data_IF_665015942425
#
_entry.id   IF_665015942425
#
_cell.length_a   1.000
_cell.length_b   1.000
_cell.length_c   1.000
_cell.angle_alpha   90.00
_cell.angle_beta   90.00
_cell.angle_gamma   90.00
#
_symmetry.space_group_name_H-M   'P 1'
#
loop_
_entity.id
_entity.type
_entity.pdbx_description
1 polymer ?
#
# COMPACT_ATOMS: atom_id res chain seq x y z
N UNK A 1 -22.25 -45.96 -32.13
CA UNK A 1 -22.51 -44.79 -31.21
C UNK A 1 -21.96 -44.47 -30.08
N UNK A 2 -21.03 -46.33 -29.32
CA UNK A 2 -20.24 -46.03 -27.85
C UNK A 2 -18.81 -44.98 -28.27
N UNK A 3 -18.51 -45.40 -29.38
CA UNK A 3 -17.07 -44.92 -29.21
C UNK A 3 -16.72 -43.22 -29.08
N UNK A 4 -18.15 -42.48 -30.11
CA UNK A 4 -17.92 -41.51 -29.63
C UNK A 4 -18.52 -40.61 -28.80
N UNK A 5 -18.75 -41.15 -27.27
CA UNK A 5 -19.42 -40.76 -25.72
C UNK A 5 -17.97 -40.80 -25.49
N UNK A 6 -17.44 -41.84 -25.44
CA UNK A 6 -15.96 -41.82 -24.87
C UNK A 6 -15.24 -40.66 -25.19
N UNK A 7 -14.49 -40.31 -26.42
CA UNK A 7 -13.98 -39.44 -26.74
C UNK A 7 -14.58 -37.63 -26.37
N UNK A 8 -15.71 -38.12 -26.30
CA UNK A 8 -16.47 -36.60 -25.73
C UNK A 8 -16.38 -36.73 -24.33
N UNK A 9 -16.54 -37.34 -23.63
CA UNK A 9 -15.99 -37.84 -22.03
C UNK A 9 -14.48 -37.76 -21.66
N UNK A 10 -13.65 -38.20 -22.62
CA UNK A 10 -12.61 -38.08 -22.43
C UNK A 10 -11.80 -36.29 -22.44
N UNK A 11 -12.42 -35.66 -23.76
CA UNK A 11 -12.02 -33.95 -24.13
C UNK A 11 -13.04 -33.44 -22.92
N UNK A 12 -13.87 -33.68 -21.92
CA UNK A 12 -14.27 -33.01 -20.66
C UNK A 12 -13.71 -33.11 -19.95
N UNK A 13 -13.12 -34.58 -19.60
CA UNK A 13 -12.18 -34.77 -18.08
C UNK A 13 -10.73 -33.99 -18.52
N UNK A 14 -9.97 -34.11 -19.62
CA UNK A 14 -9.14 -33.17 -19.98
C UNK A 14 -9.27 -31.75 -19.66
N UNK A 15 -10.33 -30.91 -20.11
CA UNK A 15 -10.51 -29.82 -19.98
C UNK A 15 -10.66 -29.59 -18.60
N UNK A 16 -11.45 -30.23 -17.78
CA UNK A 16 -11.44 -30.19 -16.54
C UNK A 16 -10.02 -30.49 -15.43
N UNK A 17 -9.41 -31.10 -16.09
CA UNK A 17 -8.17 -31.33 -15.45
C UNK A 17 -7.10 -29.55 -15.58
N UNK A 18 -7.55 -29.42 -16.74
CA UNK A 18 -6.52 -28.27 -17.03
C UNK A 18 -6.90 -27.01 -16.26
N UNK A 19 -8.36 -27.02 -16.30
CA UNK A 19 -9.11 -25.51 -15.05
C UNK A 19 -8.65 -26.32 -13.60
N UNK A 20 -8.07 -27.01 -13.62
CA UNK A 20 -7.85 -27.53 -12.18
C UNK A 20 -6.44 -27.47 -11.83
N UNK A 21 -5.56 -27.15 -13.01
CA UNK A 21 -4.07 -27.11 -12.65
C UNK A 21 -4.04 -26.00 -12.89
N UNK A 22 -4.52 -25.20 -13.68
CA UNK A 22 -4.44 -23.85 -13.82
C UNK A 22 -4.95 -22.61 -12.43
N UNK A 23 -5.97 -23.43 -11.74
CA UNK A 23 -5.95 -23.39 -10.34
C UNK A 23 -5.28 -23.24 -9.72
N UNK A 24 -4.58 -24.86 -9.32
CA UNK A 24 -3.52 -24.74 -8.59
C UNK A 24 -2.72 -23.95 -8.93
N UNK A 25 -1.92 -23.44 -10.32
CA UNK A 25 -0.79 -22.74 -10.46
C UNK A 25 -0.84 -21.15 -9.77
N UNK A 26 -2.13 -21.16 -9.71
CA UNK A 26 -2.58 -19.72 -9.57
C UNK A 26 -3.07 -19.17 -8.31
N UNK A 27 -3.26 -20.40 -7.21
CA UNK A 27 -3.30 -20.41 -6.05
C UNK A 27 -1.61 -20.77 -5.47
N UNK A 28 -0.60 -20.81 -5.94
CA UNK A 28 1.07 -21.40 -5.63
C UNK A 28 1.38 -20.29 -5.92
N UNK A 29 1.05 -19.45 -6.94
CA UNK A 29 1.53 -18.38 -7.55
C UNK A 29 1.30 -16.83 -6.14
N UNK A 30 0.15 -17.16 -6.10
CA UNK A 30 -0.56 -16.84 -4.84
C UNK A 30 0.00 -16.73 -3.68
N UNK A 31 0.26 -18.18 -3.45
CA UNK A 31 0.88 -18.27 -2.49
C UNK A 31 2.60 -17.90 -2.00
N UNK A 32 2.98 -18.22 -3.20
CA UNK A 32 4.73 -17.56 -3.54
C UNK A 32 5.02 -16.02 -3.42
N UNK A 33 3.89 -15.51 -3.87
CA UNK A 33 3.39 -13.78 -3.60
C UNK A 33 3.23 -13.13 -2.54
N UNK A 34 2.51 -14.12 -1.56
CA UNK A 34 2.67 -13.80 -0.66
C UNK A 34 2.97 -13.82 0.13
N UNK A 35 3.99 -14.89 0.28
CA UNK A 35 5.86 -15.43 0.64
C UNK A 35 7.21 -14.59 0.35
N UNK A 36 6.32 -13.31 -0.36
CA UNK A 36 7.73 -12.62 -0.42
C UNK A 36 8.07 -11.83 0.96
N UNK A 37 9.04 -11.67 1.48
CA UNK A 37 9.66 -10.70 2.37
C UNK A 37 8.69 -9.46 2.90
N UNK A 38 8.03 -9.57 4.00
CA UNK A 38 7.15 -8.23 4.09
C UNK A 38 8.39 -7.07 4.76
N UNK A 39 8.77 -7.42 5.11
CA UNK A 39 9.88 -6.88 6.34
C UNK A 39 11.69 -7.13 5.33
N UNK A 40 11.92 -5.92 5.82
CA UNK A 40 13.36 -5.94 5.40
C UNK A 40 14.79 -7.32 6.28
N UNK A 41 15.79 -7.51 6.10
CA UNK A 41 16.33 -9.11 6.96
C UNK A 41 16.64 -8.52 8.34
N UNK A 42 16.85 -7.23 8.54
CA UNK A 42 17.23 -6.23 9.68
C UNK A 42 15.90 -5.66 10.42
N UNK A 43 15.46 -6.35 11.51
CA UNK A 43 14.51 -6.01 11.94
C UNK A 43 14.89 -4.44 12.93
N UNK A 44 14.16 -3.68 13.32
CA UNK A 44 14.19 -2.46 13.84
C UNK A 44 14.06 -3.12 15.35
N UNK A 45 13.56 -4.16 16.43
CA UNK A 45 14.17 -4.57 16.92
C UNK A 45 15.18 -5.29 17.47
N UNK A 46 15.63 -5.68 16.86
CA UNK A 46 16.64 -6.93 16.58
C UNK A 46 17.96 -5.71 16.82
N UNK A 47 17.94 -4.67 15.71
CA UNK A 47 18.68 -3.55 15.99
C UNK A 47 19.38 -2.43 16.89
N UNK A 48 17.63 -2.18 17.69
CA UNK A 48 17.38 -2.42 18.82
C UNK A 48 18.42 -2.46 20.16
N UNK A 49 18.26 -3.88 20.11
CA UNK A 49 19.00 -4.99 20.83
C UNK A 49 20.18 -5.21 21.17
N UNK A 50 21.13 -4.72 19.60
CA UNK A 50 22.32 -4.69 19.64
C UNK A 50 23.18 -3.82 20.13
N UNK A 51 24.46 -3.46 20.77
CA UNK A 51 25.21 -2.49 21.33
C UNK A 51 25.59 -1.84 20.33
N UNK A 52 25.78 -1.02 20.56
CA UNK A 52 26.44 0.63 20.21
C UNK A 52 27.64 -0.08 19.46
N UNK A 53 28.73 -0.35 19.92
CA UNK A 53 29.91 -1.15 18.76
C UNK A 53 29.51 -1.36 17.54
N UNK A 54 28.51 -2.92 17.84
CA UNK A 54 28.08 -3.59 16.60
C UNK A 54 27.24 -2.77 15.70
N UNK A 55 26.42 -2.06 16.42
CA UNK A 55 25.72 -0.75 15.41
C UNK A 55 26.64 -0.16 14.89
N UNK A 56 27.96 0.51 15.22
CA UNK A 56 28.70 1.07 14.37
C UNK A 56 29.66 0.27 13.30
N UNK A 57 29.45 -0.77 13.54
CA UNK A 57 30.46 -1.83 12.83
C UNK A 57 29.37 -2.21 11.46
N UNK A 58 28.13 -2.44 11.76
CA UNK A 58 27.12 -1.93 10.93
C UNK A 58 26.86 -0.97 10.01
N UNK A 59 27.13 0.30 10.74
CA UNK A 59 26.85 1.30 9.99
C UNK A 59 28.15 1.98 9.37
N UNK A 60 29.52 1.22 9.24
CA UNK A 60 30.58 1.18 8.31
C UNK A 60 30.00 0.37 7.12
N UNK A 61 29.90 -0.75 7.28
CA UNK A 61 29.19 -1.55 5.94
C UNK A 61 28.70 -0.93 5.45
N UNK A 62 27.27 0.08 5.58
CA UNK A 62 26.53 0.66 4.85
C UNK A 62 26.83 2.02 4.21
N UNK A 63 28.31 2.25 4.99
CA UNK A 63 28.60 3.95 4.65
C UNK A 63 28.15 4.79 5.55
N UNK A 64 27.56 4.51 6.34
CA UNK A 64 26.92 5.68 7.10
C UNK A 64 27.91 6.46 8.39
N UNK A 65 28.04 7.57 8.51
CA UNK A 65 28.61 8.11 9.19
C UNK A 65 28.06 8.17 10.52
N UNK A 66 28.98 7.43 11.83
CA UNK A 66 28.67 7.40 13.11
C UNK A 66 29.19 8.27 14.19
N UNK A 67 29.46 9.27 13.58
CA UNK A 67 29.87 10.55 14.56
C UNK A 67 29.12 11.25 15.19
N UNK A 68 28.74 11.09 16.11
CA UNK A 68 27.90 12.45 17.09
C UNK A 68 26.51 11.67 16.80
N UNK A 69 25.98 11.14 16.92
CA UNK A 69 24.76 10.57 16.58
C UNK A 69 24.11 9.63 17.73
N UNK A 70 23.24 9.64 18.01
CA UNK A 70 22.56 8.68 19.10
C UNK A 70 21.77 7.33 18.72
N UNK A 71 22.03 6.50 19.76
CA UNK A 71 21.92 4.82 19.91
C UNK A 71 20.37 5.01 18.52
N UNK A 72 19.57 5.50 19.27
CA UNK A 72 18.25 5.66 18.36
C UNK A 72 18.17 6.33 16.89
N UNK A 73 18.91 7.13 16.52
CA UNK A 73 19.31 7.56 15.08
C UNK A 73 19.86 6.53 14.63
N UNK A 74 20.92 6.38 14.73
CA UNK A 74 22.04 4.97 14.51
C UNK A 74 21.41 3.23 13.70
N UNK A 75 20.42 3.39 14.51
CA UNK A 75 19.02 1.97 14.20
C UNK A 75 18.47 2.84 13.15
N UNK A 76 17.96 3.93 13.16
CA UNK A 76 17.04 4.03 11.98
C UNK A 76 17.55 4.00 11.08
N UNK A 77 18.93 5.07 10.71
CA UNK A 77 19.66 5.00 9.18
C UNK A 77 20.17 3.79 8.98
N UNK A 78 20.73 2.93 9.77
CA UNK A 78 21.08 1.59 9.61
C UNK A 78 19.84 0.73 8.97
N UNK A 79 18.52 0.90 9.44
CA UNK A 79 17.34 0.23 9.09
C UNK A 79 16.50 1.18 7.74
N UNK A 80 17.02 2.10 7.44
CA UNK A 80 16.42 2.84 6.41
C UNK A 80 17.46 2.65 5.40
N UNK A 81 18.89 2.23 5.26
CA UNK A 81 19.38 2.07 4.23
C UNK A 81 19.74 0.71 4.25
N UNK A 82 19.17 0.02 4.97
CA UNK A 82 19.52 -1.73 4.90
C UNK A 82 18.21 -1.76 3.95
N UNK A 83 16.93 -1.32 4.19
CA UNK A 83 15.82 -1.58 3.72
C UNK A 83 15.69 -0.83 2.18
N UNK A 84 16.44 0.42 1.71
CA UNK A 84 16.54 0.94 0.49
C UNK A 84 17.40 -0.11 0.18
N UNK A 85 18.61 -0.65 0.25
CA UNK A 85 19.36 -1.77 -0.13
C UNK A 85 18.76 -3.12 -0.66
N UNK A 86 17.98 -3.41 0.20
CA UNK A 86 17.01 -4.78 -0.05
C UNK A 86 15.85 -4.36 -0.91
N UNK A 87 16.40 -3.13 -1.56
CA UNK A 87 14.94 -2.32 -2.42
C UNK A 87 13.49 -1.84 -2.04
N UNK A 88 13.34 -2.12 -0.74
CA UNK A 88 12.61 -1.46 0.23
C UNK A 88 11.92 -0.15 -0.23
N UNK A 89 10.94 0.69 0.00
CA UNK A 89 10.92 2.12 -0.49
C UNK A 89 9.67 2.55 0.34
N UNK A 90 9.63 3.89 1.07
CA UNK A 90 8.50 4.04 1.48
C UNK A 90 7.81 4.98 0.80
N UNK A 91 6.52 5.15 0.66
CA UNK A 91 5.41 5.62 -0.55
C UNK A 91 4.17 6.35 0.74
N UNK A 92 3.53 7.28 0.16
CA UNK A 92 2.80 8.18 0.61
C UNK A 92 2.13 8.63 -0.54
N UNK A 93 1.03 8.18 -0.64
CA UNK A 93 0.31 8.91 -1.88
C UNK A 93 -1.91 8.12 -1.09
N UNK A 94 -2.64 8.96 -2.87
CA UNK A 94 -3.92 8.64 -2.22
C UNK A 94 -4.57 7.23 -2.58
N UNK A 95 -5.14 6.27 -2.15
CA UNK A 95 -5.41 4.94 -2.83
C UNK A 95 -6.93 5.32 -3.46
N UNK A 96 -6.62 4.60 -4.72
CA UNK A 96 -7.78 4.23 -5.20
C UNK A 96 -7.73 3.00 -5.50
N UNK A 97 -9.10 2.10 -5.25
CA UNK A 97 -10.07 0.90 -5.12
C UNK A 97 -10.29 0.61 -6.46
N UNK A 98 -9.84 -0.35 -7.27
CA UNK A 98 -10.51 -1.14 -8.79
C UNK A 98 -11.66 -1.88 -8.66
N UNK A 99 -12.51 -2.07 -9.32
CA UNK A 99 -13.89 -2.95 -9.28
C UNK A 99 -12.92 -4.64 -9.32
N UNK A 100 -11.77 -4.97 -9.47
CA UNK A 100 -11.49 -6.33 -9.00
C UNK A 100 -11.34 -6.45 -7.03
N UNK A 101 -11.15 -5.45 -6.61
CA UNK A 101 -11.01 -5.10 -5.20
C UNK A 101 -9.68 -4.83 -4.77
N UNK A 102 -8.76 -4.47 -5.96
CA UNK A 102 -7.29 -4.47 -5.77
C UNK A 102 -7.02 -2.71 -5.69
N UNK A 103 -5.97 -2.28 -5.02
CA UNK A 103 -5.68 -1.02 -4.83
C UNK A 103 -4.61 -0.03 -6.06
N UNK A 104 -4.72 0.90 -6.05
CA UNK A 104 -3.35 1.98 -6.76
C UNK A 104 -3.51 2.55 -5.57
N UNK A 105 -2.00 2.81 -5.27
CA UNK A 105 -2.04 4.49 -4.63
C UNK A 105 -0.67 5.48 -5.60
N UNK A 106 -1.31 6.31 -5.82
CA UNK A 106 -1.01 7.45 -6.10
C UNK A 106 -0.28 8.25 -5.38
N UNK A 107 0.95 8.54 -5.93
CA UNK A 107 1.82 8.75 -5.20
C UNK A 107 1.89 10.32 -5.09
N UNK A 108 1.59 10.75 -6.32
CA UNK A 108 1.41 12.15 -7.18
C UNK A 108 0.23 12.80 -7.44
N UNK A 109 -0.69 12.50 -6.22
CA UNK A 109 -1.92 13.07 -6.21
C UNK A 109 -2.87 12.01 -7.02
N UNK A 110 -3.47 12.44 -7.85
CA UNK A 110 -4.57 11.95 -8.77
C UNK A 110 -3.83 11.43 -10.14
N UNK A 111 -2.66 11.74 -10.32
CA UNK A 111 -2.24 11.70 -11.73
C UNK A 111 -2.05 10.44 -11.62
N UNK A 112 -1.62 9.32 -12.88
CA UNK A 112 -0.93 8.45 -13.01
C UNK A 112 0.20 8.43 -13.02
N UNK A 113 1.34 7.95 -12.43
CA UNK A 113 2.86 7.63 -11.79
C UNK A 113 3.31 6.67 -12.01
N UNK A 114 4.98 6.77 -12.81
CA UNK A 114 5.60 5.00 -12.82
C UNK A 114 5.94 4.59 -11.40
N UNK A 115 5.67 5.59 -10.20
CA UNK A 115 5.78 5.54 -9.17
C UNK A 115 4.93 5.08 -7.71
N UNK A 116 3.76 4.80 -8.93
CA UNK A 116 2.38 4.29 -8.33
C UNK A 116 2.51 2.98 -7.98
N UNK A 117 2.23 2.82 -6.38
CA UNK A 117 2.10 1.21 -5.94
C UNK A 117 0.54 0.55 -5.92
N UNK A 118 1.02 -1.06 -6.22
CA UNK A 118 0.18 -1.96 -5.99
C UNK A 118 -0.09 -1.79 -4.41
N UNK A 119 -1.28 -2.14 -4.94
CA UNK A 119 -2.30 -2.15 -3.10
C UNK A 119 -3.14 -3.86 -3.14
N UNK A 120 -2.77 -4.76 -1.92
CA UNK A 120 -3.17 -6.27 -2.87
C UNK A 120 -4.46 -5.85 -1.69
N UNK A 121 -5.67 -7.16 -2.61
CA UNK A 121 -6.85 -6.84 -1.88
C UNK A 121 -6.85 -6.97 -0.32
N UNK A 122 -6.05 -8.02 0.08
CA UNK A 122 -6.10 -8.35 1.49
C UNK A 122 -5.68 -7.43 2.64
N UNK A 123 -5.05 -6.47 2.37
CA UNK A 123 -4.38 -4.89 2.80
C UNK A 123 -5.69 -4.45 2.45
N UNK A 124 -5.92 -4.11 1.70
CA UNK A 124 -7.53 -3.23 1.89
C UNK A 124 -9.05 -3.43 2.72
N UNK A 125 -8.75 -5.19 2.94
CA UNK A 125 -10.16 -5.43 3.67
C UNK A 125 -9.55 -5.53 5.10
N UNK A 126 -8.20 -5.83 5.28
CA UNK A 126 -8.11 -5.99 7.00
C UNK A 126 -8.01 -4.39 7.40
N UNK A 127 -7.47 -3.59 6.60
CA UNK A 127 -7.48 -2.49 7.09
C UNK A 127 -8.68 -1.31 6.97
N UNK A 128 -9.43 -2.18 6.00
CA UNK A 128 -10.60 -1.40 5.87
C UNK A 128 -10.66 0.17 5.33
N UNK A 129 -9.73 -0.43 4.32
CA UNK A 129 -9.67 1.35 3.80
C UNK A 129 -10.60 1.24 2.35
N UNK A 130 -10.55 2.86 2.09
CA UNK A 130 -11.27 3.45 1.23
C UNK A 130 -10.88 3.97 0.40
N UNK A 131 -11.47 4.01 -1.00
CA UNK A 131 -11.20 5.17 -2.17
C UNK A 131 -10.66 6.83 -1.60
N UNK A 132 -9.69 7.11 -1.76
CA UNK A 132 -9.71 8.61 -1.18
C UNK A 132 -8.84 8.60 0.03
N UNK A 133 -8.58 7.31 0.74
CA UNK A 133 -7.43 7.63 1.94
C UNK A 133 -5.92 7.76 1.67
N UNK A 134 -5.49 8.33 2.44
CA UNK A 134 -4.04 9.05 2.24
C UNK A 134 -3.36 7.95 3.05
N UNK A 135 -2.62 7.15 2.08
CA UNK A 135 -1.87 5.80 3.13
C UNK A 135 -0.23 6.02 2.82
N UNK A 136 0.51 5.91 4.05
CA UNK A 136 1.99 5.93 4.03
C UNK A 136 2.39 4.70 4.55
N UNK A 137 3.04 3.61 3.61
CA UNK A 137 3.27 2.55 4.12
C UNK A 137 4.99 2.22 3.41
N UNK A 138 5.41 0.98 3.50
CA UNK A 138 6.26 0.70 2.67
C UNK A 138 6.40 -0.24 1.62
N UNK A 139 6.76 -0.35 0.25
CA UNK A 139 6.53 -0.85 -0.59
C UNK A 139 7.84 -2.33 -0.71
N UNK A 140 7.32 -3.42 -1.19
CA UNK A 140 8.37 -4.16 -1.32
C UNK A 140 8.91 -4.11 -2.73
N UNK A 141 10.24 -4.74 -2.65
CA UNK A 141 11.37 -4.84 -3.95
C UNK A 141 10.51 -5.15 -4.98
N UNK A 142 10.20 -4.66 -6.07
CA UNK A 142 9.72 -5.34 -7.34
C UNK A 142 10.50 -6.52 -7.84
N UNK A 143 9.65 -7.77 -7.97
CA UNK A 143 9.93 -9.06 -8.67
C UNK A 143 10.19 -8.58 -10.01
N UNK A 144 11.03 -9.44 -11.19
CA UNK A 144 11.03 -9.62 -12.66
C UNK A 144 9.46 -9.87 -13.12
N UNK A 145 8.63 -8.61 -13.68
CA UNK A 145 7.41 -9.53 -14.02
C UNK A 145 6.58 -8.27 -13.73
N UNK A 146 6.63 -7.97 -12.46
CA UNK A 146 5.93 -6.98 -11.70
C UNK A 146 5.27 -5.75 -12.09
N UNK A 147 4.59 -4.87 -12.95
CA UNK A 147 4.73 -3.84 -13.62
C UNK A 147 4.56 -2.43 -12.27
N UNK A 148 4.64 -3.19 -11.28
CA UNK A 148 4.46 -1.40 -9.81
C UNK A 148 4.78 -2.52 -8.83
N UNK A 149 5.59 -1.55 -7.94
CA UNK A 149 6.13 -2.29 -6.60
C UNK A 149 4.62 -2.42 -5.81
N UNK A 150 4.52 -3.90 -4.84
CA UNK A 150 3.40 -3.96 -4.32
C UNK A 150 4.04 -3.35 -2.98
N UNK A 151 2.53 -2.76 -2.09
CA UNK A 151 2.34 -2.74 -0.94
C UNK A 151 2.88 -3.65 -0.13
N UNK A 152 3.55 -3.49 1.13
CA UNK A 152 4.25 -4.67 1.70
C UNK A 152 3.43 -4.47 3.13
N UNK A 153 3.67 -3.10 3.74
CA UNK A 153 3.46 -2.94 5.03
C UNK A 153 2.33 -1.23 5.06
N UNK A 154 1.23 -1.53 5.93
CA UNK A 154 1.02 0.23 6.52
C UNK A 154 1.09 0.51 7.65
N UNK A 155 1.62 1.92 7.09
CA UNK A 155 2.59 2.67 8.47
C UNK A 155 1.08 3.22 8.94
N UNK A 156 0.29 4.42 8.34
CA UNK A 156 -0.42 5.00 8.55
C UNK A 156 -1.73 5.48 7.57
N UNK A 157 -2.87 5.55 7.96
CA UNK A 157 -3.36 5.89 7.30
C UNK A 157 -4.34 7.41 7.54
N UNK A 158 -4.68 7.94 7.15
CA UNK A 158 -5.16 9.40 7.13
C UNK A 158 -4.03 10.04 8.22
N UNK A 159 -2.77 9.74 8.31
CA UNK A 159 -1.92 10.16 9.40
C UNK A 159 -2.33 9.16 10.92
N UNK A 160 -3.06 8.49 11.09
CA UNK A 160 -3.72 7.81 12.28
C UNK A 160 -3.42 6.47 11.76
N UNK A 161 -3.01 5.36 13.24
CA UNK A 161 -3.05 4.15 12.95
C UNK A 161 -3.83 3.64 12.19
N UNK A 162 -3.79 2.18 11.78
CA UNK A 162 -5.02 1.64 10.77
C UNK A 162 -5.72 1.01 11.69
N UNK A 163 -5.84 1.08 12.83
CA UNK A 163 -6.47 0.29 13.79
C UNK A 163 -8.06 1.31 14.11
N UNK A 164 -7.56 2.27 14.31
CA UNK A 164 -8.23 3.41 14.74
C UNK A 164 -9.04 3.76 13.76
N UNK A 165 -8.47 3.44 12.60
CA UNK A 165 -9.58 3.98 11.36
C UNK A 165 -10.35 2.93 11.44
N UNK A 166 -10.32 1.58 11.35
CA UNK A 166 -11.13 0.47 10.72
C UNK A 166 -12.50 0.83 11.16
N UNK A 167 -12.75 1.51 12.48
CA UNK A 167 -14.12 1.98 13.22
C UNK A 167 -14.91 2.69 12.93
N UNK A 168 -14.38 3.30 11.95
CA UNK A 168 -14.88 5.11 11.19
C UNK A 168 -16.28 4.65 10.57
N UNK A 169 -17.19 6.01 10.71
CA UNK A 169 -18.83 5.55 10.28
C UNK A 169 -18.43 5.72 8.69
N UNK A 170 -19.63 5.14 8.15
CA UNK A 170 -19.67 5.40 6.39
C UNK A 170 -20.10 7.01 6.27
N UNK A 171 -20.16 7.50 5.08
CA UNK A 171 -20.88 8.73 5.12
C UNK A 171 -22.27 8.76 5.22
N UNK A 172 -22.75 7.40 4.93
CA UNK A 172 -24.16 7.33 4.84
C UNK A 172 -24.93 7.12 6.47
N UNK A 173 -24.04 6.86 7.00
CA UNK A 173 -24.34 6.59 8.45
C UNK A 173 -24.82 7.82 8.98
N UNK A 174 -24.06 9.10 8.61
CA UNK A 174 -23.85 10.58 9.39
C UNK A 174 -25.23 11.11 9.88
N UNK A 175 -25.54 11.62 10.87
CA UNK A 175 -26.75 12.16 10.73
C UNK A 175 -26.77 13.55 10.13
N UNK A 176 -27.35 13.99 9.00
CA UNK A 176 -27.42 15.18 8.48
C UNK A 176 -27.91 16.37 9.13
N UNK A 177 -27.15 17.47 9.16
CA UNK A 177 -27.08 18.35 10.31
C UNK A 177 -28.01 19.81 9.28
N UNK A 178 -28.37 20.86 9.70
CA UNK A 178 -28.67 21.80 8.64
C UNK A 178 -27.89 22.50 8.86
N UNK A 179 -27.30 23.51 7.07
CA UNK A 179 -26.08 24.21 7.39
C UNK A 179 -26.25 25.07 8.04
N UNK A 180 -25.29 25.62 9.09
CA UNK A 180 -25.50 26.61 10.01
C UNK A 180 -24.18 27.65 10.46
N UNK A 181 -22.98 27.33 9.46
CA UNK A 181 -21.72 28.18 8.75
C UNK A 181 -21.93 28.53 7.49
N UNK A 182 -21.60 29.68 6.86
CA UNK A 182 -20.76 30.09 5.47
C UNK A 182 -19.65 29.38 5.52
N UNK A 183 -19.62 28.85 4.24
CA UNK A 183 -18.41 28.44 3.43
C UNK A 183 -17.98 29.02 2.49
N UNK A 184 -17.05 30.46 3.35
CA UNK A 184 -16.17 31.30 2.24
C UNK A 184 -15.81 30.83 1.24
N UNK A 185 -15.78 30.89 0.12
CA UNK A 185 -15.08 30.47 -1.38
C UNK A 185 -14.25 31.58 -1.30
N UNK A 186 -14.55 33.05 -1.03
CA UNK A 186 -13.68 34.18 -1.42
C UNK A 186 -12.43 34.21 -0.96
N UNK A 187 -11.32 34.16 -1.38
CA UNK A 187 -9.94 33.72 -1.20
C UNK A 187 -8.92 35.10 -1.66
N UNK A 188 -9.09 36.79 -1.18
CA UNK A 188 -8.54 37.71 -1.41
C UNK A 188 -9.41 38.09 -2.34
N UNK A 189 -8.66 39.63 -3.19
CA UNK A 189 -9.03 40.95 -3.74
C UNK A 189 -9.50 40.53 -4.94
N UNK A 190 -8.72 39.35 -5.59
CA UNK A 190 -8.89 39.04 -7.33
C UNK A 190 -9.75 37.75 -7.03
N UNK A 191 -10.30 37.46 -6.11
CA UNK A 191 -11.03 35.99 -6.36
C UNK A 191 -12.47 36.27 -6.77
N UNK A 192 -12.81 36.80 -7.97
CA UNK A 192 -13.89 37.13 -8.44
C UNK A 192 -15.04 35.89 -8.58
N UNK A 193 -14.27 34.84 -9.21
CA UNK A 193 -14.96 33.22 -9.22
C UNK A 193 -15.73 33.24 -7.79
N UNK A 194 -14.73 32.84 -6.55
CA UNK A 194 -15.31 32.93 -5.07
C UNK A 194 -16.13 33.89 -4.88
N UNK A 195 -16.21 34.98 -5.33
CA UNK A 195 -17.23 35.82 -4.53
C UNK A 195 -18.36 36.01 -5.38
N UNK A 196 -18.47 35.42 -6.50
CA UNK A 196 -19.56 34.85 -7.33
C UNK A 196 -20.40 33.73 -6.54
N UNK A 197 -19.48 32.79 -6.36
CA UNK A 197 -20.30 32.20 -5.58
C UNK A 197 -20.53 31.98 -4.18
N UNK A 198 -20.23 32.85 -3.37
CA UNK A 198 -20.55 33.28 -1.86
C UNK A 198 -22.11 34.33 -2.07
N UNK A 199 -22.40 34.46 -3.33
CA UNK A 199 -23.90 35.38 -3.76
C UNK A 199 -25.01 34.62 -3.92
N UNK A 200 -24.17 33.36 -4.59
CA UNK A 200 -25.46 32.87 -5.20
C UNK A 200 -25.72 31.40 -4.48
N UNK A 201 -24.73 30.64 -3.84
CA UNK A 201 -25.07 29.61 -2.59
C UNK A 201 -24.18 29.86 -1.65
N UNK A 202 -24.77 31.07 -0.29
CA UNK A 202 -23.95 30.95 0.70
C UNK A 202 -24.43 30.14 1.36
#
# INVERSE_FOLDING_TARGET
QHKRNDERNERKDDRNNDRRNRQRDRKQRNKERNAAPTEPTLSREELAAMKVAELREKAKEFEIETTGKKKAELVEEIYTTAAKAEGFRDIKGILQIRPDSSGIIHAHGYMKSNDDAFVPAYLIRSARLRTGDVIEGSLRPSRGGDKRAGLAKITTVNGLDPEQIRNRPKFGDLTPVYPNEPLRMEHGKDSITGRAIDIVSP
#
